data_IF_731053546766
#
_entry.id   IF_731053546766
#
_cell.length_a   1.000
_cell.length_b   1.000
_cell.length_c   1.000
_cell.angle_alpha   90.00
_cell.angle_beta   90.00
_cell.angle_gamma   90.00
#
_symmetry.space_group_name_H-M   'P 1'
#
loop_
_entity.id
_entity.type
_entity.pdbx_description
1 polymer ?
#
# COMPACT_ATOMS: atom_id res chain seq x y z
N UNK A 1 -24.53 -14.88 -9.19
CA UNK A 1 -23.05 -14.47 -8.84
C UNK A 1 -22.31 -15.34 -9.08
N UNK A 2 -22.11 -16.66 -8.79
CA UNK A 2 -21.05 -17.37 -9.33
C UNK A 2 -20.71 -17.83 -10.77
N UNK A 3 -22.02 -17.28 -11.31
CA UNK A 3 -22.17 -17.35 -12.80
C UNK A 3 -21.60 -16.77 -13.70
N UNK A 4 -21.07 -15.73 -13.20
CA UNK A 4 -19.83 -13.99 -13.49
C UNK A 4 -18.67 -14.19 -13.34
N UNK A 5 -17.92 -16.11 -12.92
CA UNK A 5 -16.70 -16.23 -12.47
C UNK A 5 -16.26 -15.49 -10.94
N UNK A 6 -17.03 -14.88 -9.95
CA UNK A 6 -16.60 -14.37 -8.88
C UNK A 6 -17.01 -15.17 -7.51
N UNK A 7 -15.64 -15.75 -6.66
CA UNK A 7 -15.40 -16.31 -5.75
C UNK A 7 -17.16 -16.04 -4.48
N UNK A 8 -17.08 -17.37 -3.90
CA UNK A 8 -18.21 -17.49 -3.43
C UNK A 8 -18.22 -16.97 -2.28
N UNK A 9 -16.29 -16.05 -1.58
CA UNK A 9 -16.57 -15.68 0.19
C UNK A 9 -16.24 -15.05 -0.17
N UNK A 10 -15.89 -14.16 -1.19
CA UNK A 10 -15.04 -12.76 -1.30
C UNK A 10 -14.77 -11.75 -0.25
N UNK A 11 -13.41 -12.55 0.50
CA UNK A 11 -13.08 -11.99 1.29
C UNK A 11 -12.68 -10.72 1.46
N UNK A 12 -12.47 -9.70 2.59
CA UNK A 12 -11.77 -8.76 1.95
C UNK A 12 -10.05 -8.81 2.86
N UNK A 13 -9.31 -8.94 1.74
CA UNK A 13 -7.67 -9.52 1.57
C UNK A 13 -6.80 -8.69 1.97
N UNK A 14 -6.20 -8.67 3.11
CA UNK A 14 -4.97 -7.58 3.16
C UNK A 14 -4.44 -6.90 2.08
N UNK A 15 -4.17 -5.49 2.44
CA UNK A 15 -4.10 -4.87 1.11
C UNK A 15 -3.85 -3.34 1.82
N UNK A 16 -3.15 -2.65 1.06
CA UNK A 16 -2.65 -1.79 1.30
C UNK A 16 -2.69 -0.43 -0.22
N UNK A 17 -2.61 0.61 0.09
CA UNK A 17 -2.62 2.27 -0.88
C UNK A 17 -1.52 3.43 -0.53
N UNK A 18 -1.13 3.56 -1.73
CA UNK A 18 -0.53 5.08 -1.62
C UNK A 18 -1.25 6.33 -1.64
N UNK A 19 -1.70 7.39 -1.01
CA UNK A 19 -2.65 8.30 -1.60
C UNK A 19 -1.76 9.42 -1.71
N UNK A 20 -0.84 9.77 -1.09
CA UNK A 20 0.20 10.71 -1.42
C UNK A 20 2.01 10.11 -1.31
N UNK A 21 2.47 10.65 -2.17
CA UNK A 21 2.08 11.62 -3.35
C UNK A 21 1.30 10.71 -4.20
N UNK A 22 0.62 11.36 -5.16
CA UNK A 22 -0.06 10.84 -6.05
C UNK A 22 0.99 10.18 -7.55
N UNK A 23 0.34 8.86 -8.03
CA UNK A 23 0.70 8.64 -9.74
C UNK A 23 1.07 9.82 -10.31
N UNK A 24 2.29 10.10 -10.86
CA UNK A 24 2.63 10.69 -12.03
C UNK A 24 3.00 12.36 -11.45
N UNK A 25 2.79 12.17 -9.70
CA UNK A 25 3.44 13.45 -9.64
C UNK A 25 4.82 14.11 -9.95
N UNK A 26 4.86 15.42 -9.99
CA UNK A 26 6.15 16.22 -9.81
C UNK A 26 6.67 16.52 -8.59
N UNK A 27 7.78 16.74 -7.86
CA UNK A 27 8.08 17.32 -7.06
C UNK A 27 9.85 17.62 -6.60
N UNK A 28 9.28 18.44 -5.59
CA UNK A 28 10.70 19.45 -5.60
C UNK A 28 12.06 18.35 -4.40
N UNK A 29 13.07 18.20 -4.73
CA UNK A 29 13.98 16.97 -4.02
C UNK A 29 13.68 17.97 -2.24
N UNK A 30 13.75 16.68 -1.13
CA UNK A 30 14.08 17.19 0.72
C UNK A 30 12.93 15.96 0.71
N UNK A 31 13.06 16.51 1.90
CA UNK A 31 11.89 15.65 2.86
C UNK A 31 10.33 15.14 2.58
N UNK A 32 9.92 14.40 2.18
CA UNK A 32 8.79 14.16 1.37
C UNK A 32 8.15 13.31 2.36
N UNK A 33 6.82 13.13 2.60
CA UNK A 33 5.83 12.18 3.15
C UNK A 33 5.31 11.62 2.60
N UNK A 34 5.51 10.60 2.42
CA UNK A 34 4.63 9.30 1.70
C UNK A 34 3.39 8.54 3.03
N UNK A 35 2.43 8.73 2.40
CA UNK A 35 1.12 8.05 3.56
C UNK A 35 0.27 7.41 2.41
N UNK A 36 -0.71 6.74 3.04
CA UNK A 36 -1.93 6.46 2.95
C UNK A 36 -2.66 5.43 3.77
N UNK A 37 -3.55 4.44 2.85
CA UNK A 37 -3.98 3.26 4.00
C UNK A 37 -4.31 1.83 3.78
N UNK A 38 -4.19 1.57 4.78
CA UNK A 38 -3.95 -0.34 4.84
C UNK A 38 -5.08 -0.84 5.37
N UNK A 39 -5.95 -1.93 5.26
CA UNK A 39 -7.03 -3.07 5.44
C UNK A 39 -6.79 -3.83 5.32
N UNK A 40 -7.13 -5.04 6.33
CA UNK A 40 -7.51 -6.32 7.11
C UNK A 40 -8.78 -6.45 7.84
N UNK A 41 -9.92 -6.00 7.19
CA UNK A 41 -11.12 -6.36 8.59
C UNK A 41 -11.07 -7.67 9.00
N UNK A 42 -11.73 -7.63 10.10
CA UNK A 42 -11.67 -8.62 11.22
C UNK A 42 -10.22 -8.96 11.53
N UNK A 43 -9.41 -8.50 10.71
CA UNK A 43 -7.70 -9.35 11.17
C UNK A 43 -6.94 -8.02 11.95
N UNK A 44 -7.29 -6.95 11.18
CA UNK A 44 -6.21 -5.78 12.11
C UNK A 44 -5.18 -5.66 11.28
N UNK A 45 -4.18 -4.23 10.89
CA UNK A 45 -3.13 -4.03 10.30
C UNK A 45 -2.11 -4.61 11.25
N UNK A 46 -1.02 -5.14 11.46
CA UNK A 46 0.59 -5.05 12.39
C UNK A 46 1.53 -4.27 11.72
N UNK A 47 1.60 -4.37 10.12
CA UNK A 47 2.71 -3.71 9.94
C UNK A 47 2.06 -3.12 8.11
N UNK A 48 2.70 -1.91 8.08
CA UNK A 48 2.95 -1.37 6.66
C UNK A 48 4.22 -0.68 6.26
N UNK A 49 4.78 -1.48 5.40
CA UNK A 49 5.98 -1.43 4.72
C UNK A 49 6.08 -0.63 3.46
N UNK A 50 6.71 0.48 3.20
CA UNK A 50 7.36 1.07 1.94
C UNK A 50 8.46 1.15 1.21
N UNK A 51 8.30 0.42 -0.07
CA UNK A 51 10.03 0.55 -0.40
C UNK A 51 9.99 1.55 -1.75
N UNK A 52 11.35 2.34 -2.09
CA UNK A 52 11.22 3.42 -2.62
C UNK A 52 12.71 2.61 -3.80
N UNK A 53 11.90 2.75 -5.49
CA UNK A 53 12.87 1.84 -6.44
C UNK A 53 13.61 0.33 -5.58
N UNK A 54 14.85 0.23 -5.52
CA UNK A 54 15.15 -0.95 -5.67
C UNK A 54 16.10 -1.02 -3.91
N UNK A 55 15.52 -0.07 -3.15
CA UNK A 55 15.90 0.13 -1.78
C UNK A 55 14.98 -0.83 -0.86
N UNK A 56 15.61 -0.44 0.63
CA UNK A 56 15.20 -1.36 1.65
C UNK A 56 13.90 -1.09 1.61
N UNK A 57 13.07 -1.74 2.31
CA UNK A 57 11.38 -1.77 2.95
C UNK A 57 11.61 -0.42 4.42
N UNK A 58 10.75 0.13 4.28
CA UNK A 58 10.49 1.20 5.57
C UNK A 58 9.40 0.97 6.35
N UNK A 59 9.45 0.76 6.97
CA UNK A 59 8.41 0.97 8.41
C UNK A 59 7.80 1.74 8.20
N UNK A 60 6.60 2.04 8.26
CA UNK A 60 5.44 3.15 8.05
C UNK A 60 5.11 3.04 9.73
N UNK A 61 5.25 4.48 10.31
CA UNK A 61 3.72 4.60 11.39
C UNK A 61 2.74 4.86 10.86
N UNK A 62 1.90 3.49 11.96
CA UNK A 62 0.43 3.35 11.53
C UNK A 62 -0.42 4.87 12.50
N UNK A 63 -1.67 5.44 11.89
CA UNK A 63 -2.28 5.92 12.64
C UNK A 63 -2.91 5.18 13.69
N UNK A 64 -3.89 5.77 14.51
CA UNK A 64 -4.93 5.70 15.22
C UNK A 64 -5.84 4.65 14.84
N UNK A 65 -5.70 3.41 15.68
CA UNK A 65 -6.22 2.23 15.36
C UNK A 65 -7.96 2.58 16.20
N UNK A 66 -8.84 3.12 15.33
CA UNK A 66 -10.37 2.90 16.41
C UNK A 66 -10.42 1.88 16.30
N UNK A 67 -10.96 0.59 15.48
CA UNK A 67 -11.45 -0.27 15.52
C UNK A 67 -10.53 -1.19 14.53
N UNK A 68 -10.45 -2.77 14.56
CA UNK A 68 -10.02 -3.47 13.75
C UNK A 68 -10.61 -3.76 12.43
N UNK A 69 -11.74 -3.04 11.82
CA UNK A 69 -13.07 -2.93 10.85
C UNK A 69 -12.59 -1.67 10.26
N UNK A 70 -11.98 -0.45 10.73
CA UNK A 70 -11.14 0.39 10.04
C UNK A 70 -10.24 0.41 9.60
N UNK A 71 -10.53 1.08 7.99
CA UNK A 71 -9.06 1.81 7.19
C UNK A 71 -8.14 2.85 7.92
N UNK A 72 -6.77 1.97 8.49
CA UNK A 72 -5.51 2.14 9.26
C UNK A 72 -4.73 3.61 8.38
N UNK A 73 -4.46 4.89 8.78
CA UNK A 73 -3.75 5.40 7.99
C UNK A 73 -2.52 5.16 8.49
N UNK A 74 -1.18 5.88 7.32
CA UNK A 74 -0.31 5.01 7.77
C UNK A 74 1.06 6.08 7.15
N UNK A 75 2.41 6.70 7.62
CA UNK A 75 2.73 7.19 6.80
C UNK A 75 4.44 7.04 7.29
N UNK A 76 5.48 7.74 6.22
CA UNK A 76 6.82 7.62 6.53
C UNK A 76 7.45 8.62 5.60
N UNK A 77 8.38 8.89 6.31
CA UNK A 77 8.79 10.03 5.44
C UNK A 77 10.18 9.76 4.94
N UNK A 78 10.34 10.32 3.82
CA UNK A 78 11.39 9.97 2.37
C UNK A 78 11.96 11.01 2.14
N UNK A 79 14.06 11.04 2.71
CA UNK A 79 14.24 12.08 1.88
C UNK A 79 14.79 11.98 0.03
N UNK A 80 13.70 12.59 -0.53
CA UNK A 80 13.05 12.77 -2.08
C UNK A 80 14.93 13.31 -2.85
N UNK A 81 15.52 12.18 -3.64
CA UNK A 81 16.28 12.80 -4.38
C UNK A 81 16.13 13.03 -5.86
N UNK A 82 16.52 13.73 -6.87
CA UNK A 82 16.33 13.92 -8.26
C UNK A 82 16.18 12.98 -8.63
N UNK A 83 15.22 12.28 -9.79
CA UNK A 83 14.91 11.45 -10.53
C UNK A 83 13.84 10.70 -10.81
N UNK A 84 13.56 9.74 -11.26
CA UNK A 84 12.50 8.89 -11.25
C UNK A 84 12.32 7.97 -10.28
N UNK A 85 11.13 7.98 -9.57
CA UNK A 85 10.99 6.99 -8.25
C UNK A 85 10.10 5.56 -8.52
N UNK A 86 10.33 4.64 -8.50
CA UNK A 86 9.01 3.78 -8.48
C UNK A 86 9.02 3.57 -6.58
N UNK A 87 7.41 3.41 -6.31
CA UNK A 87 7.35 3.31 -5.08
C UNK A 87 5.88 2.43 -4.83
N UNK A 88 6.24 1.06 -4.18
CA UNK A 88 5.63 0.62 -3.66
C UNK A 88 5.22 -0.18 -2.48
N UNK A 89 3.95 -0.20 -1.84
CA UNK A 89 3.57 -0.58 -0.47
C UNK A 89 3.19 -2.10 -0.16
N UNK A 90 3.20 -2.66 1.09
CA UNK A 90 2.77 -3.75 1.61
C UNK A 90 2.25 -3.80 2.89
N UNK A 91 1.37 -4.88 3.00
CA UNK A 91 0.95 -4.61 4.71
C UNK A 91 0.98 -5.95 4.94
N UNK A 92 1.66 -6.60 5.98
CA UNK A 92 1.09 -7.71 6.98
C UNK A 92 -0.25 -7.11 8.10
N UNK A 93 -1.22 -8.54 7.86
CA UNK A 93 -2.10 -8.28 9.12
C UNK A 93 -1.89 -8.80 10.10
N UNK A 94 -2.57 -8.94 11.61
CA UNK A 94 -1.99 -9.52 13.03
C UNK A 94 -2.10 -10.76 12.72
N UNK A 95 -2.56 -11.25 11.56
CA UNK A 95 -2.18 -12.73 11.78
C UNK A 95 -1.34 -13.36 11.44
N UNK A 96 -0.41 -12.55 10.72
CA UNK A 96 1.21 -12.97 9.98
C UNK A 96 1.21 -13.11 8.35
N UNK A 97 -0.16 -12.50 8.15
CA UNK A 97 -0.30 -12.66 6.32
C UNK A 97 0.33 -11.50 5.76
N UNK A 98 0.97 -11.60 4.96
CA UNK A 98 1.12 -10.22 3.81
C UNK A 98 1.09 -10.38 2.26
N UNK A 99 0.62 -9.02 2.54
CA UNK A 99 0.00 -8.81 1.03
C UNK A 99 0.44 -9.42 -0.01
N UNK A 100 0.43 -10.30 -0.67
CA UNK A 100 1.24 -10.86 -1.46
C UNK A 100 1.59 -9.90 -3.08
N UNK A 101 2.66 -10.01 -3.60
CA UNK A 101 3.26 -9.00 -5.07
C UNK A 101 3.11 -9.97 -6.07
N UNK A 102 1.86 -11.20 -6.11
CA UNK A 102 1.14 -11.45 -7.21
C UNK A 102 0.01 -10.60 -7.49
N UNK A 103 0.36 -10.06 -9.04
CA UNK A 103 -0.96 -9.23 -9.85
C UNK A 103 -1.77 -10.20 -9.80
N UNK A 104 -2.64 -10.11 -9.46
CA UNK A 104 -3.86 -10.78 -10.22
C UNK A 104 -5.20 -9.34 -10.74
N UNK A 105 -5.60 -9.30 -11.58
CA UNK A 105 -6.98 -8.25 -12.38
C UNK A 105 -8.12 -8.54 -11.06
N UNK A 106 -8.88 -7.33 -11.00
CA UNK A 106 -10.06 -7.97 -9.98
C UNK A 106 -10.88 -8.71 -10.13
N UNK A 107 -10.85 -9.93 -11.36
CA UNK A 107 -11.99 -10.77 -11.59
C UNK A 107 -10.88 -11.96 -11.38
N UNK A 108 -10.50 -13.18 -10.93
CA UNK A 108 -12.52 -13.11 -10.03
C UNK A 108 -12.50 -12.93 -8.35
N UNK A 109 -11.55 -12.52 -7.64
CA UNK A 109 -11.48 -12.53 -6.33
C UNK A 109 -10.64 -11.14 -5.75
N UNK A 110 -10.77 -10.04 -6.75
CA UNK A 110 -10.70 -8.29 -6.14
C UNK A 110 -8.68 -8.69 -6.66
N UNK A 111 -8.32 -7.08 -6.92
CA UNK A 111 -7.49 -6.89 -7.42
C UNK A 111 -5.89 -7.52 -6.40
N UNK A 112 -4.99 -8.14 -6.98
CA UNK A 112 -3.72 -8.13 -5.25
C UNK A 112 -2.47 -7.57 -6.11
N UNK A 113 -1.03 -7.52 -5.55
CA UNK A 113 -0.28 -7.10 -5.47
C UNK A 113 -0.05 -6.28 -5.03
N UNK A 114 1.30 -5.36 -4.90
CA UNK A 114 1.51 -4.64 -4.21
C UNK A 114 1.72 -2.98 -4.95
N UNK A 115 0.37 -2.01 -4.06
CA UNK A 115 0.53 -1.17 -4.88
C UNK A 115 1.56 0.03 -5.20
N UNK A 116 1.67 0.47 -6.67
CA UNK A 116 3.07 0.90 -6.87
C UNK A 116 2.51 2.14 -7.55
N UNK A 117 3.63 3.00 -7.46
CA UNK A 117 3.27 4.66 -8.26
C UNK A 117 4.64 5.09 -8.42
N UNK A 118 4.72 5.60 -9.87
CA UNK A 118 5.93 6.03 -10.50
C UNK A 118 5.96 7.54 -10.16
N UNK A 119 7.04 8.54 -9.86
CA UNK A 119 6.92 10.07 -9.22
C UNK A 119 7.93 10.53 -10.27
N UNK A 120 8.46 11.65 -10.74
CA UNK A 120 9.44 12.28 -10.69
C UNK A 120 9.78 13.48 -9.70
N UNK A 121 10.61 13.37 -9.49
CA UNK A 121 12.00 14.50 -8.68
C UNK A 121 12.40 15.26 -9.12
N UNK A 122 12.34 16.35 -9.62
CA UNK A 122 13.30 17.45 -10.32
C UNK A 122 13.47 18.49 -9.32
N UNK A 123 14.44 19.95 -9.78
CA UNK A 123 14.70 20.71 -9.32
C UNK A 123 13.77 21.92 -9.47
#
# INVERSE_FOLDING_TARGET
WTVRGWSQEGPVKTQSRIDVPRAGANLSPGRITIAGVAWAQHRGIEKVEVRVGDGDWMTATLGADPSVDTWLQWSVPWEATVGDHDIAVRATDRTGTMQTDDVTDVIPDGATGWHTITIEVSE
#
